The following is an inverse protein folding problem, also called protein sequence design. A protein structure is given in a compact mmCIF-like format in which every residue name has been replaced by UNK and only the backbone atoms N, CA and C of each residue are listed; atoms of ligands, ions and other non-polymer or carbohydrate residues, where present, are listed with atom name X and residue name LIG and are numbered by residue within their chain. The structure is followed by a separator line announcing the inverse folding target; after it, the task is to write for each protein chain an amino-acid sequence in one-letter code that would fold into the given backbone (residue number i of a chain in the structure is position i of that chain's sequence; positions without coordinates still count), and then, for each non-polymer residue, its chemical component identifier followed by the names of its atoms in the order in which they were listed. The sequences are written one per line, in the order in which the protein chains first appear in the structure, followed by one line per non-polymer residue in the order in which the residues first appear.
data_IF_006269733527
#
_entry.id   IF_006269733527
#
_cell.length_a   1.000
_cell.length_b   1.000
_cell.length_c   1.000
_cell.angle_alpha   90.00
_cell.angle_beta   90.00
_cell.angle_gamma   90.00
#
_symmetry.space_group_name_H-M   'P 1'
#
loop_
_entity.id
_entity.type
_entity.pdbx_description
1 polymer ?
#
# COMPACT_ATOMS: atom_id res chain seq x y z
N UNK A 1 20.91 23.57 16.15
CA UNK A 1 19.29 22.70 16.22
C UNK A 1 19.68 21.30 15.37
N UNK A 2 19.67 20.10 15.67
CA UNK A 2 19.79 18.94 14.92
C UNK A 2 19.02 19.00 13.92
N UNK A 3 19.33 18.62 12.34
CA UNK A 3 18.06 18.25 11.35
C UNK A 3 18.64 17.26 11.11
N UNK A 4 17.77 16.44 10.35
CA UNK A 4 17.80 15.35 9.40
C UNK A 4 17.12 15.32 7.99
N UNK A 5 17.95 15.13 7.15
CA UNK A 5 16.98 15.47 5.50
C UNK A 5 16.34 14.51 5.35
N UNK A 6 14.84 14.98 4.21
CA UNK A 6 14.12 14.39 3.97
C UNK A 6 13.70 14.68 2.44
N UNK A 7 12.31 13.90 1.74
CA UNK A 7 12.23 13.90 0.71
C UNK A 7 10.26 13.24 0.74
N UNK A 8 9.72 14.54 -0.36
CA UNK A 8 8.22 13.98 0.14
C UNK A 8 7.99 13.32 -1.47
N UNK A 9 7.92 12.60 -1.96
CA UNK A 9 7.51 11.84 -3.27
C UNK A 9 6.04 11.35 -2.62
N UNK A 10 5.40 11.34 -4.62
CA UNK A 10 4.06 10.92 -4.56
C UNK A 10 4.34 9.56 -5.35
N UNK A 11 3.94 8.25 -4.88
CA UNK A 11 4.23 6.87 -5.53
C UNK A 11 2.90 6.81 -5.95
N UNK A 12 2.74 5.97 -6.74
CA UNK A 12 2.20 5.08 -7.53
C UNK A 12 1.39 6.10 -8.65
N UNK A 13 2.51 7.11 -9.35
CA UNK A 13 1.77 8.24 -9.97
C UNK A 13 3.21 8.61 -10.98
N UNK A 14 2.95 8.86 -12.26
CA UNK A 14 4.24 9.79 -13.06
C UNK A 14 4.12 11.39 -13.27
N UNK A 15 3.00 11.90 -12.40
CA UNK A 15 2.99 13.60 -12.41
C UNK A 15 2.75 13.94 -10.66
N UNK A 16 3.48 14.87 -10.65
CA UNK A 16 3.37 15.69 -8.91
C UNK A 16 1.48 15.43 -8.78
N UNK A 17 1.47 15.51 -7.37
CA UNK A 17 0.18 16.20 -6.60
C UNK A 17 -0.65 14.68 -7.23
N UNK A 18 -0.39 13.56 -7.50
CA UNK A 18 -1.47 12.90 -7.55
C UNK A 18 -0.76 11.54 -6.85
N UNK A 19 -1.19 9.95 -6.92
CA UNK A 19 -0.51 9.25 -5.90
C UNK A 19 -0.82 8.95 -4.65
N UNK A 20 0.11 8.03 -4.35
CA UNK A 20 -0.06 8.12 -2.64
C UNK A 20 1.74 9.08 -1.76
N UNK A 21 1.08 10.01 -1.43
CA UNK A 21 2.22 10.56 -0.62
C UNK A 21 3.18 10.37 0.17
N UNK A 22 4.12 9.79 0.59
CA UNK A 22 5.40 9.45 1.15
C UNK A 22 6.34 10.57 2.10
N UNK A 23 6.88 10.62 3.07
CA UNK A 23 7.82 11.19 3.95
C UNK A 23 8.96 10.19 3.43
N UNK A 24 10.21 10.67 3.00
CA UNK A 24 10.72 8.96 3.06
C UNK A 24 12.20 10.24 4.05
N UNK A 25 13.04 9.87 4.98
CA UNK A 25 13.30 10.32 5.87
C UNK A 25 14.84 9.64 5.92
N UNK A 26 16.04 10.34 5.45
CA UNK A 26 17.15 9.81 5.76
C UNK A 26 18.02 10.09 7.11
N UNK A 27 19.64 9.57 7.48
CA UNK A 27 20.13 9.75 8.65
C UNK A 27 19.82 9.35 9.93
N UNK A 28 18.56 8.35 9.99
CA UNK A 28 17.75 8.00 10.77
C UNK A 28 18.18 7.38 11.70
N UNK A 29 19.88 6.84 11.43
CA UNK A 29 20.09 5.61 12.55
C UNK A 29 20.58 6.69 13.93
N UNK A 30 20.46 7.86 14.15
CA UNK A 30 20.48 8.91 14.96
C UNK A 30 19.63 8.93 15.82
N UNK A 31 17.95 8.25 15.58
CA UNK A 31 17.25 8.98 16.02
C UNK A 31 16.33 7.54 16.89
N UNK A 32 15.78 7.77 17.90
CA UNK A 32 15.37 6.76 18.60
C UNK A 32 13.65 6.87 18.10
N UNK A 33 13.03 5.58 18.52
CA UNK A 33 11.99 5.08 17.82
C UNK A 33 10.94 6.34 18.39
N UNK A 34 10.77 7.02 19.21
CA UNK A 34 9.95 7.70 19.93
C UNK A 34 9.90 9.02 18.89
N UNK A 35 11.56 9.60 18.40
CA UNK A 35 11.38 10.65 17.57
C UNK A 35 11.08 10.33 16.53
N UNK A 36 10.99 9.20 16.10
CA UNK A 36 10.30 8.65 14.61
C UNK A 36 9.62 8.43 14.13
N UNK A 37 8.71 8.58 15.30
CA UNK A 37 7.04 8.22 15.64
C UNK A 37 6.62 9.51 15.93
N UNK A 38 7.20 10.49 16.02
CA UNK A 38 7.05 12.05 17.01
C UNK A 38 6.67 12.75 14.91
N UNK A 39 8.08 12.29 14.09
CA UNK A 39 8.51 12.66 13.07
C UNK A 39 7.03 12.42 11.93
N UNK A 40 6.94 11.57 12.34
CA UNK A 40 5.46 10.54 11.71
C UNK A 40 4.33 11.25 11.92
N UNK A 41 4.31 11.97 12.97
CA UNK A 41 3.00 12.57 13.15
C UNK A 41 3.17 13.92 12.61
N UNK A 42 4.15 14.45 12.72
CA UNK A 42 4.79 16.02 12.19
C UNK A 42 4.23 15.97 10.34
N UNK A 43 4.71 15.53 9.80
CA UNK A 43 4.34 14.63 8.45
C UNK A 43 3.05 14.61 8.28
N UNK A 44 1.88 13.76 9.03
CA UNK A 44 0.26 13.36 8.75
C UNK A 44 0.38 13.04 7.59
N UNK A 45 1.60 12.44 6.66
CA UNK A 45 0.92 11.56 5.80
C UNK A 45 0.36 9.83 6.08
N UNK A 46 0.04 8.84 5.04
CA UNK A 46 -0.65 7.68 5.64
C UNK A 46 0.80 7.27 6.13
N UNK A 47 1.71 7.34 5.35
CA UNK A 47 2.99 6.51 6.21
C UNK A 47 4.25 7.43 6.05
N UNK A 48 5.59 7.61 6.83
CA UNK A 48 6.84 7.80 6.54
C UNK A 48 8.01 6.82 6.89
N UNK A 49 8.78 6.99 6.22
CA UNK A 49 9.92 5.75 6.12
C UNK A 49 10.96 6.33 6.58
N UNK A 50 11.85 5.45 7.72
CA UNK A 50 12.98 5.51 7.47
C UNK A 50 14.14 5.18 6.95
N UNK A 51 14.99 5.26 6.14
CA UNK A 51 15.87 4.39 5.57
C UNK A 51 17.26 4.89 6.68
N UNK A 52 17.49 3.35 6.77
CA UNK A 52 18.85 3.10 7.86
C UNK A 52 19.71 2.41 7.44
N UNK A 53 21.12 2.25 7.32
CA UNK A 53 22.23 1.38 7.21
C UNK A 53 21.56 -0.03 7.48
N UNK A 54 21.41 -1.07 6.92
CA UNK A 54 20.99 -2.49 7.15
C UNK A 54 21.49 -3.18 8.39
N UNK A 55 21.00 -3.75 9.10
CA UNK A 55 21.22 -4.48 10.83
C UNK A 55 22.48 -5.31 10.34
N UNK A 56 22.77 -5.67 11.42
CA UNK A 56 24.04 -7.10 11.52
C UNK A 56 23.31 -8.20 11.30
N UNK A 57 21.58 -8.55 11.29
CA UNK A 57 20.69 -9.70 11.03
C UNK A 57 20.98 -9.41 9.53
N UNK A 58 20.84 -8.75 8.88
CA UNK A 58 20.49 -8.68 7.43
C UNK A 58 21.74 -8.15 6.90
N UNK A 59 22.88 -8.16 7.00
CA UNK A 59 23.89 -7.94 6.51
C UNK A 59 24.53 -7.98 5.02
N UNK A 60 23.65 -8.18 3.92
CA UNK A 60 23.31 -8.46 2.59
C UNK A 60 21.98 -7.77 2.22
N UNK A 61 21.28 -7.05 2.78
CA UNK A 61 20.55 -6.10 2.58
C UNK A 61 20.91 -4.90 1.58
N UNK A 62 20.56 -4.61 0.75
CA UNK A 62 21.11 -2.89 0.82
C UNK A 62 20.46 -1.84 1.30
N UNK A 63 19.45 -1.78 2.31
CA UNK A 63 19.21 -0.67 3.70
C UNK A 63 18.04 -1.19 4.21
N UNK A 64 17.58 -0.91 5.50
CA UNK A 64 16.49 -1.04 6.43
C UNK A 64 15.71 -0.06 6.28
N UNK A 65 14.58 -0.18 6.16
CA UNK A 65 13.33 0.76 6.35
C UNK A 65 12.52 0.38 7.62
N UNK A 66 12.10 1.34 7.96
CA UNK A 66 11.37 1.17 9.08
C UNK A 66 9.66 2.37 9.10
N UNK A 67 8.83 1.54 8.96
CA UNK A 67 7.91 2.20 8.41
C UNK A 67 6.93 2.29 9.53
N UNK A 68 6.39 3.87 9.51
CA UNK A 68 5.61 4.65 10.54
C UNK A 68 4.21 4.95 10.04
N UNK A 69 3.10 5.09 10.49
CA UNK A 69 1.93 5.72 10.35
C UNK A 69 2.13 6.79 11.19
N UNK A 70 1.10 7.88 11.24
CA UNK A 70 0.89 8.94 12.47
C UNK A 70 1.20 8.02 13.74
N UNK A 71 0.27 6.98 13.93
CA UNK A 71 -0.32 6.18 14.89
C UNK A 71 0.80 5.14 15.58
N UNK A 72 1.44 4.41 14.85
CA UNK A 72 1.92 3.22 15.12
C UNK A 72 3.21 2.86 14.23
N UNK A 73 4.47 2.11 14.83
CA UNK A 73 5.20 1.52 13.51
C UNK A 73 4.24 -0.01 13.06
N UNK A 74 5.08 0.28 11.39
CA UNK A 74 4.28 -1.38 10.74
C UNK A 74 5.49 -1.62 10.10
N UNK A 75 5.04 -2.94 10.65
CA UNK A 75 6.20 -4.00 10.42
C UNK A 75 6.42 -3.85 8.76
N UNK A 76 5.51 -3.91 7.71
CA UNK A 76 5.36 -3.90 6.42
C UNK A 76 4.97 -2.78 5.91
N UNK A 77 4.58 -1.89 4.55
CA UNK A 77 3.70 -1.54 3.69
C UNK A 77 4.01 -1.23 2.44
N UNK A 78 3.27 -1.32 1.52
CA UNK A 78 3.72 -1.49 -0.25
C UNK A 78 3.98 -0.24 -0.58
N UNK A 79 3.09 0.82 -0.60
CA UNK A 79 3.49 2.11 -1.28
C UNK A 79 4.60 2.64 -0.25
N UNK A 80 5.01 2.07 0.54
CA UNK A 80 6.28 3.40 1.46
C UNK A 80 7.68 2.50 1.14
N UNK A 81 7.64 0.86 0.52
CA UNK A 81 8.25 0.16 0.14
C UNK A 81 9.06 0.39 -1.30
N UNK A 82 7.67 0.66 -2.06
CA UNK A 82 8.06 1.11 -3.81
C UNK A 82 8.55 2.80 -3.68
N UNK A 83 8.20 3.42 -2.80
CA UNK A 83 8.23 5.21 -2.65
C UNK A 83 10.07 5.14 -2.20
N UNK A 84 10.52 4.25 -1.11
CA UNK A 84 11.92 4.17 -0.30
C UNK A 84 12.81 3.46 -1.59
N UNK A 85 12.02 2.76 -1.92
CA UNK A 85 13.39 1.91 -3.31
C UNK A 85 14.20 2.85 -3.98
N UNK A 86 13.07 3.31 -4.51
CA UNK A 86 13.23 4.48 -6.22
C UNK A 86 13.42 5.98 -5.48
N UNK A 87 13.29 6.16 -3.99
CA UNK A 87 14.51 7.35 -3.68
C UNK A 87 15.48 7.11 -3.04
N UNK A 88 16.00 5.91 -2.58
CA UNK A 88 17.74 5.17 -2.54
C UNK A 88 18.23 5.46 -3.82
N UNK A 89 17.65 4.63 -4.72
CA UNK A 89 17.89 4.37 -6.17
C UNK A 89 18.68 6.22 -6.95
N UNK A 90 17.45 6.52 -6.94
CA UNK A 90 17.36 8.21 -7.42
C UNK A 90 18.50 9.60 -6.50
N UNK A 91 18.78 8.71 -4.82
CA UNK A 91 19.94 9.77 -4.47
C UNK A 91 21.18 9.33 -4.60
N UNK A 92 21.79 8.02 -5.49
CA UNK A 92 22.99 7.36 -5.86
C UNK A 92 22.92 6.34 -4.54
N UNK A 93 22.39 5.97 -3.70
CA UNK A 93 22.81 5.38 -2.45
C UNK A 93 22.19 3.94 -2.80
N UNK A 94 22.06 3.81 -4.33
CA UNK A 94 21.49 2.25 -4.61
C UNK A 94 21.66 2.12 -6.12
N UNK A 95 22.35 1.60 -6.39
CA UNK A 95 22.00 1.28 -7.89
C UNK A 95 21.17 0.45 -8.29
N UNK A 96 20.27 0.61 -9.47
CA UNK A 96 18.89 0.03 -9.40
C UNK A 96 19.35 -1.53 -10.14
N UNK A 97 18.58 -2.08 -10.48
CA UNK A 97 18.22 -3.65 -10.30
C UNK A 97 17.38 -3.89 -9.03
N UNK A 98 17.64 -5.14 -8.47
CA UNK A 98 17.34 -5.69 -7.35
C UNK A 98 17.71 -5.43 -5.71
N UNK A 99 16.83 -4.66 -5.37
CA UNK A 99 16.96 -3.92 -4.25
C UNK A 99 16.51 -5.08 -3.23
N UNK A 100 17.32 -4.99 -2.03
CA UNK A 100 17.15 -6.13 -0.39
C UNK A 100 16.47 -5.66 0.81
N UNK A 101 15.24 -4.58 0.94
CA UNK A 101 15.18 -3.86 1.61
C UNK A 101 14.65 -4.73 3.14
N UNK A 102 15.76 -4.95 4.55
CA UNK A 102 15.48 -5.10 5.73
C UNK A 102 13.94 -4.15 6.00
N UNK A 103 12.94 -4.86 6.78
CA UNK A 103 12.32 -4.24 7.35
C UNK A 103 11.38 -5.27 8.08
N UNK A 104 10.57 -4.95 9.44
CA UNK A 104 9.73 -5.38 9.87
C UNK A 104 9.27 -6.79 9.81
N UNK A 105 8.64 -7.12 8.77
CA UNK A 105 8.37 -8.22 8.09
C UNK A 105 9.68 -9.46 7.44
N UNK A 106 10.72 -9.10 8.02
CA UNK A 106 12.52 -9.32 6.75
C UNK A 106 13.12 -8.52 6.12
N UNK A 107 13.26 -9.60 5.03
CA UNK A 107 13.83 -8.97 3.96
C UNK A 107 13.07 -9.05 2.81
N UNK A 108 12.65 -8.03 1.90
CA UNK A 108 12.18 -8.23 0.88
C UNK A 108 12.88 -7.58 -0.31
N UNK A 109 12.57 -8.32 -1.59
CA UNK A 109 13.20 -7.93 -2.97
C UNK A 109 12.38 -7.16 -3.95
N UNK A 110 12.89 -6.23 -4.15
CA UNK A 110 12.02 -4.98 -4.90
C UNK A 110 13.20 -4.82 -6.20
N UNK A 111 12.59 -4.82 -7.30
CA UNK A 111 12.91 -4.63 -8.26
C UNK A 111 12.94 -2.70 -8.87
N UNK A 112 14.08 -2.37 -8.98
CA UNK A 112 13.89 -0.60 -8.95
C UNK A 112 15.09 -0.41 -10.50
N UNK A 113 13.77 0.13 -11.44
CA UNK A 113 14.22 0.68 -12.79
C UNK A 113 14.91 1.68 -12.61
N UNK A 114 15.69 1.73 -13.63
CA UNK A 114 16.73 3.30 -13.78
C UNK A 114 15.92 4.75 -14.04
N UNK A 115 14.21 4.00 -14.45
CA UNK A 115 13.22 5.51 -14.94
C UNK A 115 12.53 5.88 -13.67
N UNK A 116 12.81 5.38 -12.24
CA UNK A 116 11.71 5.75 -11.24
C UNK A 116 10.35 4.72 -11.36
N UNK A 117 10.78 3.60 -11.76
CA UNK A 117 9.17 2.60 -11.44
C UNK A 117 10.04 1.39 -10.54
N UNK A 118 9.31 1.05 -9.77
CA UNK A 118 10.01 0.04 -9.02
C UNK A 118 8.40 -1.28 -8.74
N UNK A 119 8.77 -2.48 -8.73
CA UNK A 119 8.03 -3.77 -8.87
C UNK A 119 8.81 -4.43 -6.94
N UNK A 120 7.32 -4.54 -6.48
CA UNK A 120 7.48 -5.24 -5.35
C UNK A 120 6.38 -6.52 -5.03
N UNK A 121 7.62 -7.61 -4.77
CA UNK A 121 6.83 -9.08 -4.99
C UNK A 121 6.17 -8.79 -3.55
N UNK A 122 4.82 -9.49 -3.49
CA UNK A 122 4.07 -9.63 -2.19
C UNK A 122 4.80 -10.82 -1.14
N UNK A 123 4.10 -11.16 -0.24
CA UNK A 123 4.35 -12.14 0.91
C UNK A 123 3.71 -13.33 -0.05
N UNK A 124 3.29 -14.60 1.22
CA UNK A 124 2.62 -15.29 1.00
C UNK A 124 1.10 -14.96 0.92
N UNK A 125 0.37 -15.23 -0.48
CA UNK A 125 -0.79 -15.46 -0.48
C UNK A 125 -2.10 -15.96 0.61
N UNK A 126 -3.30 -15.13 0.97
CA UNK A 126 -4.22 -15.43 1.79
C UNK A 126 -5.54 -15.09 1.21
N UNK A 127 -6.40 -16.19 1.44
CA UNK A 127 -7.40 -16.26 0.85
C UNK A 127 -8.17 -16.66 2.50
N UNK A 128 -9.15 -15.66 2.84
CA UNK A 128 -10.07 -16.08 3.93
C UNK A 128 -11.44 -17.15 3.07
N UNK A 129 -12.39 -16.91 4.42
CA UNK A 129 -13.95 -17.37 4.17
C UNK A 129 -14.91 -16.25 3.52
N UNK A 130 -15.38 -17.11 2.95
CA UNK A 130 -16.51 -16.05 2.52
C UNK A 130 -17.51 -15.30 3.76
N UNK A 131 -18.23 -13.47 3.65
CA UNK A 131 -18.12 -12.54 4.37
C UNK A 131 -19.53 -12.52 4.03
N UNK A 132 -21.09 -11.95 5.05
CA UNK A 132 -21.89 -11.09 4.59
C UNK A 132 -21.43 -10.32 4.22
N UNK A 133 -21.99 -9.63 3.26
CA UNK A 133 -22.17 -8.26 2.42
C UNK A 133 -22.99 -7.35 3.61
N UNK A 134 -23.68 -7.54 3.61
CA UNK A 134 -25.03 -6.76 4.21
C UNK A 134 -24.33 -5.17 5.50
N UNK A 135 -23.17 -6.08 6.51
CA UNK A 135 -22.63 -4.90 7.29
C UNK A 135 -21.47 -4.30 6.48
N UNK A 136 -21.14 -5.15 5.75
CA UNK A 136 -19.66 -4.06 4.68
C UNK A 136 -20.67 -2.96 3.96
N UNK A 137 -21.62 -3.43 3.17
CA UNK A 137 -22.42 -2.13 2.87
C UNK A 137 -22.98 -0.92 3.59
N UNK A 138 -23.78 -1.48 4.31
CA UNK A 138 -23.88 -0.68 5.91
C UNK A 138 -22.36 0.33 6.03
N UNK A 139 -21.11 -0.30 6.20
CA UNK A 139 -19.70 0.68 6.14
C UNK A 139 -19.48 1.17 5.04
N UNK A 140 -19.95 1.11 3.98
CA UNK A 140 -19.74 1.12 2.58
C UNK A 140 -20.89 3.12 2.48
N UNK A 141 -21.96 3.55 2.88
CA UNK A 141 -23.01 3.48 2.39
C UNK A 141 -23.86 3.51 1.41
N UNK A 142 -23.71 2.00 1.04
CA UNK A 142 -24.41 1.09 0.30
C UNK A 142 -25.77 0.13 0.27
N UNK A 143 -26.30 0.15 -0.58
CA UNK A 143 -26.93 -1.15 -0.44
C UNK A 143 -27.00 -2.24 -1.13
N UNK A 144 -27.96 -3.24 -0.94
CA UNK A 144 -27.68 -4.97 -1.98
C UNK A 144 -27.74 -4.88 -3.24
N UNK A 145 -28.74 -3.51 -4.07
CA UNK A 145 -28.65 -3.10 -5.28
C UNK A 145 -26.78 -3.29 -5.89
N UNK A 146 -26.26 -2.52 -5.12
CA UNK A 146 -24.76 -2.31 -5.35
C UNK A 146 -23.99 -3.43 -5.73
N UNK A 147 -24.50 -4.50 -5.05
CA UNK A 147 -23.29 -5.67 -4.84
C UNK A 147 -22.97 -6.13 -6.33
N UNK A 148 -21.82 -6.80 -6.93
CA UNK A 148 -21.30 -7.09 -7.84
C UNK A 148 -21.91 -9.11 -8.20
N UNK A 149 -22.30 -8.84 -7.19
CA UNK A 149 -22.65 -10.71 -6.96
C UNK A 149 -21.41 -11.88 -6.55
N UNK A 150 -19.97 -11.32 -6.50
CA UNK A 150 -18.98 -12.25 -5.66
C UNK A 150 -19.20 -12.21 -4.12
N UNK A 151 -18.97 -13.12 -3.32
CA UNK A 151 -18.99 -12.72 -2.04
C UNK A 151 -18.14 -12.02 -1.35
N UNK A 152 -17.86 -11.34 -0.34
CA UNK A 152 -16.94 -10.29 0.03
C UNK A 152 -16.19 -11.69 0.74
N UNK A 153 -14.70 -11.09 0.70
CA UNK A 153 -13.92 -12.06 1.43
C UNK A 153 -12.01 -11.21 1.98
N UNK A 154 -11.80 -11.87 3.22
CA UNK A 154 -10.61 -11.33 2.90
C UNK A 154 -9.39 -11.89 1.87
N UNK A 155 -8.40 -11.05 1.48
CA UNK A 155 -7.37 -11.57 0.88
C UNK A 155 -6.24 -10.81 0.79
N UNK A 156 -4.97 -11.64 0.81
CA UNK A 156 -4.10 -10.83 1.65
C UNK A 156 -3.03 -11.53 0.38
N UNK A 157 -1.56 -10.18 0.25
CA UNK A 157 -0.17 -11.58 -0.06
C UNK A 157 0.54 -10.47 0.59
N UNK A 158 1.14 -10.71 1.84
CA UNK A 158 1.55 -9.61 3.04
C UNK A 158 0.66 -9.31 3.72
N UNK A 159 -0.41 -8.09 4.00
CA UNK A 159 -0.84 -7.65 4.52
C UNK A 159 -2.43 -7.93 4.11
N UNK A 160 -3.35 -8.35 4.86
CA UNK A 160 -4.70 -8.57 4.95
C UNK A 160 -5.51 -7.74 4.63
N UNK A 161 -6.93 -7.48 3.53
CA UNK A 161 -7.72 -6.52 2.98
C UNK A 161 -8.84 -7.03 3.03
N UNK A 162 -9.74 -6.54 3.50
CA UNK A 162 -11.22 -7.24 3.44
C UNK A 162 -12.17 -6.74 1.88
N UNK A 163 -12.31 -7.08 0.59
CA UNK A 163 -12.31 -6.70 -0.25
C UNK A 163 -13.98 -7.14 -0.05
N UNK A 164 -14.58 -5.93 -1.37
CA UNK A 164 -16.74 -5.83 -1.34
C UNK A 164 -16.28 -5.42 -2.93
N UNK A 165 -16.65 -6.46 -3.45
CA UNK A 165 -17.27 -6.40 -5.03
C UNK A 165 -18.51 -5.50 -5.01
N UNK A 166 -18.41 -4.34 -5.82
CA UNK A 166 -19.76 -3.52 -6.10
C UNK A 166 -19.92 -3.13 -7.74
N UNK A 167 -20.70 -2.73 -7.98
CA UNK A 167 -20.99 -2.19 -8.99
C UNK A 167 -20.51 -1.33 -9.66
N UNK A 168 -19.59 -0.98 -10.96
CA UNK A 168 -18.64 0.09 -11.37
C UNK A 168 -19.22 1.71 -10.72
N UNK A 169 -20.60 2.10 -10.86
CA UNK A 169 -21.14 2.97 -10.36
C UNK A 169 -21.52 3.30 -9.15
N UNK A 170 -21.25 2.77 -8.38
CA UNK A 170 -21.51 2.50 -6.64
C UNK A 170 -20.27 2.50 -6.08
N UNK A 171 -18.90 2.30 -6.93
CA UNK A 171 -17.72 2.68 -6.31
C UNK A 171 -17.04 4.21 -5.93
N UNK A 172 -17.81 5.33 -6.92
CA UNK A 172 -17.39 6.68 -6.75
C UNK A 172 -19.13 6.78 -5.35
N UNK A 173 -20.10 6.28 -5.44
CA UNK A 173 -20.99 6.64 -4.39
C UNK A 173 -20.51 5.71 -3.07
N UNK A 174 -19.76 5.58 -2.95
CA UNK A 174 -19.15 4.91 -1.00
C UNK A 174 -18.94 6.17 -0.02
N UNK A 175 -19.54 5.50 0.89
CA UNK A 175 -19.07 7.06 1.49
C UNK A 175 -18.95 6.15 3.15
N UNK A 176 -17.35 6.37 4.04
CA UNK A 176 -17.10 5.65 5.13
C UNK A 176 -18.43 5.69 6.05
N UNK A 177 -19.41 5.05 6.38
CA UNK A 177 -20.03 4.87 7.72
C UNK A 177 -18.53 4.55 8.95
N UNK A 178 -18.15 5.82 9.60
CA UNK A 178 -17.21 5.02 10.49
C UNK A 178 -17.80 4.16 12.06
N UNK A 179 -19.07 4.68 12.00
CA UNK A 179 -19.95 4.04 13.42
C UNK A 179 -20.30 2.47 12.96
N UNK A 180 -21.16 2.44 11.57
CA UNK A 180 -21.19 1.53 11.33
C UNK A 180 -19.82 0.52 11.20
N UNK A 181 -18.29 0.85 11.26
CA UNK A 181 -17.64 0.04 10.90
C UNK A 181 -17.04 -0.09 12.08
N UNK A 182 -17.32 1.09 13.50
CA UNK A 182 -17.15 0.42 14.73
C UNK A 182 -17.81 -0.66 15.00
N UNK A 183 -18.91 -0.19 15.11
CA UNK A 183 -20.01 -0.87 15.71
C UNK A 183 -19.84 -2.79 14.83
N UNK A 184 -19.82 -3.43 13.86
CA UNK A 184 -19.73 -4.67 12.96
C UNK A 184 -17.97 -4.77 13.38
N UNK A 185 -16.92 -4.07 13.73
CA UNK A 185 -15.86 -4.39 14.53
C UNK A 185 -14.90 -4.62 13.12
N UNK A 186 -15.11 -3.75 11.93
CA UNK A 186 -14.44 -3.78 10.72
C UNK A 186 -13.02 -2.59 10.82
N UNK A 187 -11.98 -3.08 10.48
CA UNK A 187 -11.21 -2.16 10.66
C UNK A 187 -10.60 -1.46 9.82
N UNK A 188 -10.59 -2.08 8.05
CA UNK A 188 -10.53 -1.66 6.85
C UNK A 188 -11.45 -2.34 5.81
N UNK A 189 -11.85 -1.70 4.88
CA UNK A 189 -12.98 -2.01 4.26
C UNK A 189 -12.50 -1.39 2.46
N UNK A 190 -11.68 -2.66 1.75
CA UNK A 190 -12.06 -2.20 0.09
C UNK A 190 -13.38 -2.39 -0.69
N UNK A 191 -13.12 -1.45 -0.91
CA UNK A 191 -14.84 -1.64 -2.16
C UNK A 191 -14.23 -1.34 -3.43
N UNK A 192 -14.39 -2.15 -4.63
CA UNK A 192 -14.07 -2.25 -6.27
C UNK A 192 -15.16 -2.74 -6.54
N UNK A 193 -14.64 -2.51 -7.96
CA UNK A 193 -15.55 -2.70 -9.19
C UNK A 193 -14.19 -3.10 -10.11
N UNK A 194 -14.58 -4.70 -10.53
CA UNK A 194 -13.61 -5.24 -11.72
C UNK A 194 -14.26 -5.30 -13.41
N UNK A 195 -13.53 -4.65 -14.07
CA UNK A 195 -13.77 -5.14 -15.14
C UNK A 195 -12.80 -6.04 -16.20
N UNK A 196 -13.25 -7.29 -16.28
CA UNK A 196 -12.73 -8.39 -16.78
C UNK A 196 -12.43 -8.08 -18.51
N UNK A 197 -12.83 -7.02 -19.20
CA UNK A 197 -12.51 -7.00 -20.76
C UNK A 197 -11.00 -6.13 -20.83
N UNK A 198 -10.94 -5.26 -19.86
CA UNK A 198 -9.78 -4.77 -20.09
C UNK A 198 -8.66 -4.95 -18.83
N UNK A 199 -8.79 -5.89 -17.76
CA UNK A 199 -8.40 -6.13 -16.68
C UNK A 199 -7.92 -5.20 -15.71
N UNK A 200 -8.96 -4.40 -15.34
CA UNK A 200 -9.10 -3.14 -15.00
C UNK A 200 -9.87 -3.40 -13.47
N UNK A 201 -8.91 -2.59 -12.20
CA UNK A 201 -9.86 -2.57 -11.23
C UNK A 201 -10.23 -0.96 -10.70
N UNK A 202 -11.22 -0.67 -10.42
CA UNK A 202 -11.74 0.68 -9.59
C UNK A 202 -11.88 -0.05 -8.30
N UNK A 203 -11.06 0.76 -6.97
CA UNK A 203 -10.15 0.99 -5.87
C UNK A 203 -10.59 2.09 -5.26
N UNK A 204 -11.41 1.64 -3.69
CA UNK A 204 -11.33 2.68 -2.69
C UNK A 204 -11.33 1.55 -1.22
N UNK A 205 -9.88 2.08 -0.61
CA UNK A 205 -9.56 1.73 0.73
C UNK A 205 -9.95 2.39 1.61
N UNK A 206 -10.86 2.25 2.92
CA UNK A 206 -11.13 2.63 3.50
C UNK A 206 -10.58 2.02 4.78
N UNK A 207 -9.64 3.08 5.22
CA UNK A 207 -9.59 2.69 6.88
C UNK A 207 -10.27 3.64 8.21
N UNK A 208 -11.26 2.76 8.68
CA UNK A 208 -11.59 3.50 9.83
C UNK A 208 -11.12 3.17 11.05
N UNK A 209 -10.55 4.21 11.84
CA UNK A 209 -9.49 3.96 13.02
C UNK A 209 -8.08 4.36 12.58
N UNK A 210 -7.73 4.54 11.77
CA UNK A 210 -6.16 4.80 11.49
C UNK A 210 -6.10 6.47 10.74
N UNK A 211 -5.11 7.01 10.64
CA UNK A 211 -4.95 8.40 10.89
C UNK A 211 -5.64 9.22 9.63
N UNK A 212 -5.35 8.08 8.36
CA UNK A 212 -5.76 8.44 7.10
C UNK A 212 -7.14 7.51 7.07
N UNK A 213 -8.31 8.41 6.89
CA UNK A 213 -9.52 7.50 6.42
C UNK A 213 -10.36 6.85 5.24
N UNK A 214 -9.30 7.15 4.18
CA UNK A 214 -9.12 6.70 2.82
C UNK A 214 -7.87 7.26 2.44
N UNK A 215 -7.43 6.26 1.49
CA UNK A 215 -5.72 5.51 1.36
C UNK A 215 -6.16 5.90 -0.03
N UNK A 216 -5.06 6.95 -0.31
CA UNK A 216 -4.62 7.54 -2.27
C UNK A 216 -4.84 6.21 -3.03
N UNK A 217 -3.32 5.28 -2.79
CA UNK A 217 -3.08 4.18 -2.95
C UNK A 217 -2.81 2.80 -2.55
N UNK A 218 -3.04 2.02 -2.16
CA UNK A 218 -3.13 1.19 -1.23
C UNK A 218 -2.51 -0.13 -2.01
N UNK A 219 -0.90 -0.49 -2.08
CA UNK A 219 -0.10 -1.42 -2.91
C UNK A 219 -0.49 -2.47 -1.94
N UNK A 220 -0.79 -2.79 -0.70
CA UNK A 220 -1.15 -4.05 -0.26
C UNK A 220 -2.91 -4.35 -0.72
N UNK A 221 -3.46 -3.44 -0.94
CA UNK A 221 -4.63 -3.78 -1.17
C UNK A 221 -4.69 -4.43 -2.65
N UNK A 222 -3.79 -3.74 -3.63
CA UNK A 222 -3.67 -4.26 -4.74
C UNK A 222 -3.09 -5.44 -5.27
N UNK A 223 -2.12 -5.79 -4.41
CA UNK A 223 -1.91 -7.33 -4.04
C UNK A 223 -2.65 -8.40 -3.54
N UNK A 224 -3.41 -7.61 -2.71
CA UNK A 224 -4.36 -8.73 -2.27
C UNK A 224 -5.73 -8.88 -3.32
N UNK A 225 -5.93 -8.08 -4.22
CA UNK A 225 -6.76 -7.98 -5.39
C UNK A 225 -6.39 -9.46 -6.44
N UNK A 226 -5.52 -9.50 -6.57
CA UNK A 226 -4.97 -10.75 -7.29
C UNK A 226 -4.91 -11.87 -6.57
N UNK A 227 -5.11 -12.21 -5.52
CA UNK A 227 -5.65 -12.97 -4.74
C UNK A 227 -6.99 -13.55 -4.93
N UNK A 228 -8.17 -12.74 -4.21
CA UNK A 228 -8.97 -12.37 -4.38
C UNK A 228 -9.89 -12.81 -5.98
N UNK A 229 -9.14 -12.19 -6.64
CA UNK A 229 -9.86 -12.17 -8.23
C UNK A 229 -9.60 -13.51 -8.64
N UNK A 230 -8.60 -14.48 -8.37
CA UNK A 230 -8.13 -15.76 -8.64
C UNK A 230 -8.92 -16.30 -7.83
N UNK A 231 -8.84 -16.47 -6.45
CA UNK A 231 -9.80 -17.74 -5.18
C UNK A 231 -11.53 -17.07 -6.21
N UNK A 232 -11.72 -15.90 -6.79
CA UNK A 232 -13.70 -15.98 -7.18
C UNK A 232 -13.48 -16.04 -8.28
N UNK A 233 -12.50 -16.88 -8.95
CA UNK A 233 -12.50 -17.64 -10.77
C UNK A 233 -12.48 -16.49 -11.87
N UNK A 234 -12.16 -15.17 -11.32
CA UNK A 234 -12.60 -13.56 -12.51
C UNK A 234 -10.89 -13.86 -13.05
N UNK A 235 -9.76 -15.34 -12.86
CA UNK A 235 -8.96 -14.89 -13.74
C UNK A 235 -8.94 -16.15 -13.97
N UNK A 236 -7.59 -16.22 -14.87
CA UNK A 236 -7.29 -18.05 -15.11
C UNK A 236 -6.59 -18.93 -13.68
N UNK A 237 -7.12 -19.94 -14.13
CA UNK A 237 -6.76 -20.61 -12.80
C UNK A 237 -4.67 -21.33 -13.20
N UNK A 238 -4.50 -20.78 -13.93
CA UNK A 238 -2.95 -21.15 -14.04
C UNK A 238 -2.13 -19.94 -14.58
N UNK A 239 -0.93 -19.78 -14.38
CA UNK A 239 -0.03 -19.10 -15.43
C UNK A 239 -0.09 -17.45 -14.34
N UNK A 240 0.59 -16.29 -15.28
CA UNK A 240 0.78 -15.33 -15.36
C UNK A 240 -0.41 -13.89 -15.59
N UNK A 241 -1.40 -13.22 -15.14
CA UNK A 241 -2.02 -12.22 -14.97
C UNK A 241 -2.08 -11.25 -15.04
N UNK A 242 -1.93 -10.12 -15.70
CA UNK A 242 -1.34 -8.76 -15.28
C UNK A 242 -2.90 -8.24 -15.34
N UNK A 243 -2.97 -7.20 -14.16
CA UNK A 243 -4.08 -6.10 -14.10
C UNK A 243 -3.46 -4.80 -14.14
N UNK A 244 -4.33 -3.66 -14.00
CA UNK A 244 -4.25 -2.52 -13.45
C UNK A 244 -5.07 -1.90 -12.57
N UNK A 245 -4.70 -1.48 -11.22
CA UNK A 245 -5.34 -0.95 -10.31
C UNK A 245 -6.04 1.19 -10.18
N UNK A 246 -6.93 1.18 -10.33
CA UNK A 246 -6.78 2.84 -10.27
C UNK A 246 -7.55 3.20 -9.16
N UNK A 247 -7.11 4.01 -8.48
CA UNK A 247 -7.71 4.20 -6.69
C UNK A 247 -7.27 5.99 -6.73
N UNK A 248 -8.43 6.21 -5.78
CA UNK A 248 -7.91 7.66 -5.35
C UNK A 248 -8.29 8.57 -6.20
N UNK A 249 -8.91 8.71 -7.29
CA UNK A 249 -9.66 9.81 -8.02
C UNK A 249 -10.65 10.59 -6.92
N UNK A 250 -11.66 9.71 -6.28
CA UNK A 250 -12.42 10.35 -6.09
C UNK A 250 -11.94 11.68 -4.30
N UNK A 251 -10.83 11.01 -3.88
CA UNK A 251 -10.28 12.64 -2.92
C UNK A 251 -9.30 12.96 -3.58
N UNK A 252 -9.10 12.84 -4.89
CA UNK A 252 -7.85 14.34 -5.62
C UNK A 252 -6.81 13.57 -6.12
N UNK A 253 -6.92 11.88 -5.61
CA UNK A 253 -5.26 11.49 -5.78
C UNK A 253 -5.16 10.34 -6.57
N UNK A 254 -5.22 10.51 -8.26
CA UNK A 254 -5.77 9.47 -8.77
C UNK A 254 -4.21 8.64 -8.72
N UNK A 255 -4.49 7.47 -8.61
CA UNK A 255 -3.28 7.02 -8.58
C UNK A 255 -3.15 5.05 -9.39
N UNK A 256 -2.30 4.90 -10.10
CA UNK A 256 -1.90 3.94 -10.60
C UNK A 256 -0.88 2.96 -10.75
N UNK A 257 -1.47 1.53 -10.21
CA UNK A 257 -1.11 0.27 -9.91
C UNK A 257 -0.81 -0.74 -10.99
N UNK A 258 0.30 -0.88 -11.29
CA UNK A 258 0.81 -1.85 -12.00
C UNK A 258 0.84 -3.52 -11.53
N UNK A 259 0.12 -4.54 -11.98
CA UNK A 259 -0.14 -5.46 -10.89
C UNK A 259 0.00 -7.00 -11.72
N UNK A 260 0.51 -7.60 -11.52
CA UNK A 260 0.51 -9.10 -11.52
C UNK A 260 -0.07 -10.38 -10.34
N UNK A 261 -0.71 -11.36 -11.33
CA UNK A 261 -0.61 -12.49 -10.15
C UNK A 261 -0.41 -13.75 -10.78
N UNK A 262 0.20 -14.64 -10.01
CA UNK A 262 0.59 -15.97 -10.41
C UNK A 262 -0.37 -16.54 -10.12
N UNK A 263 -1.00 -17.42 -10.85
CA UNK A 263 -2.36 -18.83 -10.26
C UNK A 263 -1.45 -20.45 -10.61
N UNK A 264 -1.71 -21.33 -9.62
CA UNK A 264 -1.69 -22.91 -10.04
C UNK A 264 -3.03 -23.47 -9.81
N UNK A 265 -3.07 -24.11 -10.58
CA UNK A 265 -4.62 -25.27 -10.00
C UNK A 265 -5.66 -23.69 -9.45
N UNK A 266 -6.11 -23.05 -9.80
CA UNK A 266 -7.05 -21.78 -9.29
C UNK A 266 -6.66 -20.94 -7.60
N UNK A 267 -5.43 -21.50 -7.52
CA UNK A 267 -5.13 -20.51 -6.55
C UNK A 267 -3.51 -19.56 -6.79
N UNK A 268 -4.06 -18.53 -6.10
CA UNK A 268 -2.77 -17.65 -6.45
C UNK A 268 -1.55 -18.23 -5.13
N UNK A 269 -0.43 -18.47 -5.91
CA UNK A 269 0.93 -18.47 -5.64
C UNK A 269 1.97 -17.18 -5.32
N UNK A 270 1.61 -16.04 -6.14
CA UNK A 270 2.39 -15.03 -6.12
C UNK A 270 1.68 -13.81 -6.82
N UNK A 271 2.04 -12.31 -6.15
CA UNK A 271 1.20 -11.74 -6.28
C UNK A 271 2.46 -10.21 -6.36
N UNK A 272 2.11 -9.41 -7.47
CA UNK A 272 3.40 -8.32 -7.84
C UNK A 272 2.14 -7.16 -8.19
N UNK A 273 2.68 -5.85 -7.53
CA UNK A 273 2.43 -4.39 -7.51
C UNK A 273 4.07 -3.70 -7.91
N UNK A 274 3.68 -2.62 -8.97
CA UNK A 274 4.30 -1.95 -9.47
C UNK A 274 4.04 -0.09 -10.03
N UNK A 275 4.83 0.53 -9.85
CA UNK A 275 4.84 1.91 -9.94
C UNK A 275 5.43 2.77 -9.96
N UNK A 276 5.42 4.28 -10.86
CA UNK A 276 6.32 5.23 -10.77
C UNK A 276 6.45 6.02 -8.92
N UNK A 277 7.57 6.86 -8.93
CA UNK A 277 7.63 7.73 -7.88
C UNK A 277 8.30 9.21 -8.23
N UNK A 278 7.38 10.51 -7.99
CA UNK A 278 7.59 11.36 -8.31
C UNK A 278 8.37 12.11 -7.38
N UNK A 279 9.32 13.08 -6.77
CA UNK A 279 10.38 13.61 -6.07
C UNK A 279 9.45 15.05 -5.79
N UNK A 280 8.38 15.59 -4.74
CA UNK A 280 7.66 16.43 -4.93
C UNK A 280 8.54 17.17 -3.89
N UNK A 281 9.08 17.52 -3.01
CA UNK A 281 9.54 18.33 -2.04
C UNK A 281 11.03 17.63 -1.77
N UNK A 282 11.84 18.23 -1.02
CA UNK A 282 12.96 17.87 -0.37
C UNK A 282 13.46 18.82 0.54
N UNK A 283 14.13 18.85 1.85
CA UNK A 283 14.62 19.35 2.72
C UNK A 283 15.38 18.90 4.09
N UNK A 284 15.50 19.67 5.32
CA UNK A 284 15.89 18.94 6.04
C UNK A 284 14.53 19.66 7.34
N UNK A 285 14.48 18.36 8.15
CA UNK A 285 13.88 18.92 9.68
C UNK A 285 14.25 18.71 10.54
N UNK A 286 13.92 19.59 11.86
CA UNK A 286 14.34 19.63 12.58
C UNK A 286 13.86 17.91 13.88
N UNK A 287 14.65 17.67 14.44
CA UNK A 287 14.66 16.08 15.01
C UNK A 287 14.18 16.91 16.86
N UNK A 288 12.95 15.88 16.67
CA UNK A 288 12.38 16.46 18.06
C UNK A 288 13.43 16.23 19.10
N UNK A 289 13.48 17.39 20.40
CA UNK A 289 14.43 16.72 21.49
C UNK A 289 13.96 15.73 22.21
N UNK A 290 14.63 15.14 22.91
CA UNK A 290 14.62 13.80 23.58
C UNK A 290 13.42 13.53 24.24
N UNK A 291 12.53 12.10 23.74
CA UNK A 291 11.12 12.47 23.81
C UNK A 291 11.27 10.50 24.91
N UNK A 292 11.13 11.42 26.01
CA UNK A 292 11.53 9.98 27.08
C UNK A 292 10.43 8.80 27.14
#
# INVERSE_FOLDING_TARGET
MTTVPYEIVDVFTDRPFAGNPLAVVFGADLLGTAQMAALAREFNLSETVFVLPPSAAAPDATYRARIFTPASELPFAGHPSVGAAVTVTRRGLAAPGTLRQECGAGVLEIEVSAHGEARLTGGTPTLGPERDPAPLLEIAGLTAADLAGHPPRTAGCGLEHLFLAVRPDAVARARLDASAAARHGVPKLTVLAWDATTNTAHLRMFGPGVAVAEDPATGSAALGLGVWLTGAGLLPADGTTRYTVHQGAEIHRPSTLECTVTAAGGSAVSATVAGHVVEIAKGEIAVPPFLG
#
